data_IF_830159663310
#
_entry.id   IF_830159663310
#
_cell.length_a   1.000
_cell.length_b   1.000
_cell.length_c   1.000
_cell.angle_alpha   90.00
_cell.angle_beta   90.00
_cell.angle_gamma   90.00
#
_symmetry.space_group_name_H-M   'P 1'
#
loop_
_entity.id
_entity.type
_entity.pdbx_description
1 polymer ?
#
# COMPACT_ATOMS: atom_id res chain seq x y z
N UNK A 1 7.46 -22.26 3.30
CA UNK A 1 7.10 -21.26 3.73
C UNK A 1 7.85 -19.67 3.13
N UNK A 2 7.31 -19.17 1.46
CA UNK A 2 8.04 -18.32 1.09
C UNK A 2 8.00 -16.49 1.82
N UNK A 3 9.16 -16.66 2.14
CA UNK A 3 9.63 -14.95 2.53
C UNK A 3 10.16 -14.57 1.09
N UNK A 4 9.51 -13.52 0.42
CA UNK A 4 9.68 -13.32 -0.73
C UNK A 4 10.28 -11.49 -0.45
N UNK A 5 11.68 -11.36 -0.52
CA UNK A 5 11.82 -9.72 -0.33
C UNK A 5 12.97 -9.24 -1.37
N UNK A 6 12.74 -8.24 -1.34
CA UNK A 6 13.91 -6.93 -2.11
C UNK A 6 14.04 -6.89 -3.39
N UNK A 7 13.37 -5.80 -3.97
CA UNK A 7 14.58 -4.68 -4.33
C UNK A 7 14.35 -3.32 -4.66
N UNK A 8 14.68 -2.70 -3.44
CA UNK A 8 15.53 -1.05 -3.74
C UNK A 8 16.49 -1.00 -2.32
N UNK A 9 17.85 -1.26 -2.88
CA UNK A 9 18.59 -1.53 -1.44
C UNK A 9 18.83 -2.44 -0.54
N UNK A 10 19.71 -3.75 -0.77
CA UNK A 10 19.79 -5.07 -0.71
C UNK A 10 19.86 -4.76 1.31
N UNK A 11 19.88 -4.45 1.97
CA UNK A 11 20.09 -4.07 3.43
C UNK A 11 18.70 -4.52 4.51
N UNK A 12 17.27 -4.40 3.65
CA UNK A 12 16.26 -3.55 4.08
C UNK A 12 15.23 -3.83 5.08
N UNK A 13 15.00 -5.74 5.87
CA UNK A 13 14.20 -6.17 6.16
C UNK A 13 13.20 -6.22 5.93
N UNK A 14 12.08 -7.73 5.58
CA UNK A 14 10.97 -7.73 4.80
C UNK A 14 10.02 -6.66 5.55
N UNK A 15 9.33 -5.64 4.56
CA UNK A 15 8.58 -4.76 5.06
C UNK A 15 6.94 -5.33 5.36
N UNK A 16 6.85 -5.26 6.68
CA UNK A 16 5.56 -6.07 7.11
C UNK A 16 4.30 -5.27 6.48
N UNK A 17 3.24 -5.48 5.40
CA UNK A 17 2.33 -5.01 5.35
C UNK A 17 0.98 -5.42 5.47
N UNK A 18 0.31 -4.94 6.73
CA UNK A 18 -1.04 -5.66 7.23
C UNK A 18 -1.51 -5.92 6.36
N UNK A 19 -2.80 -7.19 6.32
CA UNK A 19 -3.80 -7.19 5.18
C UNK A 19 -4.30 -5.81 4.81
N UNK A 20 -4.25 -5.26 5.97
CA UNK A 20 -5.30 -3.62 5.87
C UNK A 20 -4.77 -3.03 5.26
N UNK A 21 -3.52 -2.75 5.06
CA UNK A 21 -2.88 -1.99 4.57
C UNK A 21 -2.68 -2.48 2.72
N UNK A 22 -2.70 -3.47 2.90
CA UNK A 22 -2.84 -4.66 1.58
C UNK A 22 -4.13 -4.27 0.57
N UNK A 23 -5.56 -4.47 1.15
CA UNK A 23 -6.51 -3.87 1.10
C UNK A 23 -6.69 -2.69 0.49
N UNK A 24 -6.29 -1.49 1.28
CA UNK A 24 -6.24 -0.64 1.02
C UNK A 24 -5.42 -0.46 -0.60
N UNK A 25 -4.07 -0.75 -0.70
CA UNK A 25 -3.25 -0.54 -1.55
C UNK A 25 -3.81 -0.92 -2.84
N UNK A 26 -4.79 -2.26 -2.76
CA UNK A 26 -4.97 -2.82 -4.18
C UNK A 26 -6.24 -2.01 -4.67
N UNK A 27 -7.46 -1.55 -3.73
CA UNK A 27 -8.45 -0.37 -4.13
C UNK A 27 -7.54 1.01 -4.72
N UNK A 28 -6.76 1.43 -3.92
CA UNK A 28 -6.00 2.18 -4.57
C UNK A 28 -5.29 2.30 -5.94
N UNK A 29 -5.23 1.29 -6.22
CA UNK A 29 -4.07 1.23 -7.63
C UNK A 29 -5.49 0.62 -8.63
N UNK A 30 -6.57 0.17 -8.29
CA UNK A 30 -7.73 -0.03 -9.20
C UNK A 30 -8.07 1.29 -9.70
N UNK A 31 -7.75 2.19 -8.87
CA UNK A 31 -8.27 4.06 -9.41
C UNK A 31 -9.47 4.49 -8.45
N UNK A 32 -9.48 3.76 -7.31
CA UNK A 32 -10.73 4.23 -6.39
C UNK A 32 -10.36 5.29 -5.85
N UNK A 33 -11.34 6.34 -5.14
CA UNK A 33 -11.19 7.42 -4.68
C UNK A 33 -11.33 7.12 -3.17
N UNK A 34 -10.51 7.96 -2.45
CA UNK A 34 -10.26 7.49 -1.25
C UNK A 34 -11.76 7.43 -0.51
N UNK A 35 -12.81 8.48 -0.86
CA UNK A 35 -14.19 7.95 -0.48
C UNK A 35 -14.81 6.60 -0.49
N UNK A 36 -14.36 6.39 -2.13
CA UNK A 36 -14.84 4.92 -1.90
C UNK A 36 -14.27 3.50 -1.58
N UNK A 37 -12.88 4.13 -1.37
CA UNK A 37 -12.34 2.55 -0.70
C UNK A 37 -12.60 3.02 0.88
N UNK A 38 -13.07 3.96 1.34
CA UNK A 38 -13.77 4.39 2.98
C UNK A 38 -14.55 3.77 2.92
N UNK A 39 -15.68 3.79 2.14
CA UNK A 39 -17.06 3.23 1.98
C UNK A 39 -17.11 1.88 1.97
N UNK A 40 -15.94 1.57 0.89
CA UNK A 40 -15.82 -0.16 0.70
C UNK A 40 -15.41 -1.48 2.09
N UNK A 41 -15.01 -0.04 2.74
CA UNK A 41 -13.35 -0.83 3.36
C UNK A 41 -14.43 -0.64 4.92
N UNK A 42 -15.53 0.37 5.00
CA UNK A 42 -15.89 0.41 6.21
C UNK A 42 -15.06 1.38 7.17
N UNK A 43 -14.48 2.11 7.08
CA UNK A 43 -13.93 3.04 7.51
C UNK A 43 -13.95 4.73 7.34
N UNK A 44 -13.04 5.70 8.20
CA UNK A 44 -12.96 6.95 7.58
C UNK A 44 -12.30 7.12 6.79
N UNK A 45 -12.60 8.02 5.72
CA UNK A 45 -11.59 8.85 4.70
C UNK A 45 -10.45 9.02 5.26
N UNK A 46 -10.44 9.57 6.66
CA UNK A 46 -9.29 10.23 7.44
C UNK A 46 -8.46 9.04 7.95
N UNK A 47 -8.79 7.74 8.20
CA UNK A 47 -8.69 6.52 8.37
C UNK A 47 -7.53 5.93 7.55
N UNK A 48 -8.81 6.03 6.06
CA UNK A 48 -7.35 5.42 5.02
C UNK A 48 -6.70 6.72 4.39
N UNK A 49 -6.89 7.69 4.27
CA UNK A 49 -5.44 8.86 4.22
C UNK A 49 -4.13 8.39 5.28
N UNK A 50 -4.72 8.23 6.47
CA UNK A 50 -3.25 7.48 7.53
C UNK A 50 -2.81 6.23 7.27
N UNK A 51 -3.93 5.07 6.55
CA UNK A 51 -2.88 3.96 6.23
C UNK A 51 -2.08 4.07 4.71
N UNK A 52 -2.70 5.08 3.97
CA UNK A 52 -2.02 5.67 2.57
C UNK A 52 -0.39 6.37 3.22
N UNK A 53 -0.40 7.11 4.25
CA UNK A 53 1.20 7.84 4.95
C UNK A 53 1.54 6.63 5.31
N UNK A 54 0.71 5.75 6.00
CA UNK A 54 1.83 4.70 6.74
C UNK A 54 2.65 3.93 5.74
N UNK A 55 1.34 3.22 4.87
CA UNK A 55 1.39 2.53 3.43
C UNK A 55 3.17 3.03 3.14
N UNK A 56 3.05 4.69 2.23
CA UNK A 56 4.19 5.12 1.84
C UNK A 56 5.51 5.45 2.26
N UNK A 57 5.54 5.77 3.72
CA UNK A 57 6.71 5.00 4.54
C UNK A 57 7.16 4.19 4.47
N UNK A 58 6.48 3.08 4.73
CA UNK A 58 7.10 1.47 4.82
C UNK A 58 7.43 1.47 3.55
N UNK A 59 7.21 1.84 2.78
CA UNK A 59 7.27 1.74 0.89
C UNK A 59 8.73 2.23 0.93
N UNK A 60 8.78 3.55 1.47
CA UNK A 60 9.63 4.46 0.78
C UNK A 60 9.04 5.02 -0.41
N UNK A 61 7.59 4.84 -0.55
CA UNK A 61 7.63 5.44 -1.86
C UNK A 61 6.61 7.21 -1.72
N UNK A 62 6.50 7.72 -2.77
CA UNK A 62 6.24 9.53 -2.71
C UNK A 62 5.19 9.70 -3.12
N UNK A 63 4.61 8.81 -4.01
CA UNK A 63 3.34 9.06 -4.87
C UNK A 63 2.55 8.04 -5.26
N UNK A 64 1.44 8.22 -5.53
CA UNK A 64 0.23 7.02 -6.13
C UNK A 64 0.93 6.27 -7.10
N UNK A 65 1.64 6.97 -8.03
CA UNK A 65 2.42 6.17 -9.35
C UNK A 65 3.34 5.63 -9.32
N UNK A 66 4.18 5.53 -7.89
CA UNK A 66 5.35 5.10 -7.85
C UNK A 66 4.49 3.48 -6.61
N UNK A 67 3.34 3.71 -6.02
CA UNK A 67 2.36 2.55 -5.61
C UNK A 67 2.26 1.87 -6.03
N UNK A 68 1.42 2.49 -7.21
CA UNK A 68 1.16 1.47 -8.13
C UNK A 68 2.14 0.58 -9.35
N UNK A 69 3.21 1.60 -9.91
CA UNK A 69 4.21 1.02 -10.14
C UNK A 69 4.77 -0.30 -9.10
N UNK A 70 5.04 -0.25 -7.73
CA UNK A 70 5.35 -1.04 -7.00
C UNK A 70 4.14 -2.17 -6.79
N UNK A 71 3.42 -1.72 -6.58
CA UNK A 71 2.27 -3.23 -6.99
C UNK A 71 2.03 -3.57 -8.10
N UNK A 72 2.44 -3.71 -9.08
CA UNK A 72 2.00 -4.28 -10.58
C UNK A 72 3.21 -5.07 -10.32
N UNK A 73 4.72 -4.75 -9.81
CA UNK A 73 5.58 -5.51 -9.74
C UNK A 73 5.29 -6.82 -9.08
N UNK A 74 4.64 -6.55 -7.88
CA UNK A 74 4.43 -7.94 -6.98
C UNK A 74 3.24 -8.49 -7.56
N UNK A 75 2.42 -8.58 -8.71
CA UNK A 75 0.99 -8.99 -9.10
C UNK A 75 1.12 -10.33 -9.71
#
# INVERSE_FOLDING_TARGET
>A
MKVETFSKNTNQKPINISKREREIIKLYCEGNEVKKIASLLNISEFTVKSHLKNIYKKLGVRNARELSSYFENFS
#
